data_IF_183267834032
#
_entry.id   IF_183267834032
#
_cell.length_a   1.000
_cell.length_b   1.000
_cell.length_c   1.000
_cell.angle_alpha   90.00
_cell.angle_beta   90.00
_cell.angle_gamma   90.00
#
_symmetry.space_group_name_H-M   'P 1'
#
loop_
_entity.id
_entity.type
_entity.pdbx_description
1 polymer ?
#
# COMPACT_ATOMS: atom_id res chain seq x y z
N UNK A 1 15.23 4.53 -13.79
CA UNK A 1 14.67 4.06 -13.13
C UNK A 1 14.51 4.50 -11.85
N UNK A 2 13.99 5.11 -11.00
CA UNK A 2 14.19 5.49 -9.59
C UNK A 2 14.06 4.41 -8.82
N UNK A 3 15.06 4.40 -7.84
CA UNK A 3 15.56 3.15 -6.83
C UNK A 3 14.87 4.48 -5.53
N UNK A 4 14.05 3.22 -5.07
CA UNK A 4 13.59 3.38 -3.31
C UNK A 4 13.24 2.08 -3.08
N UNK A 5 13.78 1.95 -1.78
CA UNK A 5 13.51 0.80 -0.65
C UNK A 5 12.22 0.73 0.14
N UNK A 6 11.55 -0.57 0.25
CA UNK A 6 10.62 0.17 1.03
C UNK A 6 10.61 -1.70 2.30
N UNK A 7 10.14 -1.12 3.49
CA UNK A 7 9.72 -1.89 4.41
C UNK A 7 8.64 -2.72 3.79
N UNK A 8 8.40 -4.42 4.54
CA UNK A 8 7.90 -5.00 4.19
C UNK A 8 6.58 -4.95 3.71
N UNK A 9 6.18 -3.61 4.44
CA UNK A 9 4.27 -3.73 4.24
C UNK A 9 4.31 -1.84 3.44
N UNK A 10 5.63 -1.43 2.84
CA UNK A 10 5.30 -0.84 1.84
C UNK A 10 5.80 0.94 2.25
N UNK A 11 6.04 1.24 3.73
CA UNK A 11 6.99 2.64 4.09
C UNK A 11 7.94 2.48 3.29
N UNK A 12 8.26 3.67 2.60
CA UNK A 12 8.97 4.39 1.64
C UNK A 12 10.46 4.39 2.94
N UNK A 13 11.42 3.75 2.73
CA UNK A 13 12.63 4.24 3.71
C UNK A 13 13.04 5.43 3.09
N UNK A 14 14.44 6.57 3.72
CA UNK A 14 14.90 7.57 3.19
C UNK A 14 14.62 7.51 2.11
N UNK A 15 14.40 8.46 1.31
CA UNK A 15 14.95 8.60 -0.14
C UNK A 15 16.01 9.77 -0.34
N UNK A 16 16.77 9.39 -1.06
CA UNK A 16 17.54 10.84 -1.54
C UNK A 16 17.45 11.16 -2.84
N UNK A 17 17.77 12.60 -3.60
CA UNK A 17 17.76 12.90 -5.07
C UNK A 17 15.82 12.50 -5.79
N UNK A 18 16.28 12.60 -6.59
CA UNK A 18 14.90 12.81 -7.55
C UNK A 18 13.43 12.00 -6.76
N UNK A 19 14.30 10.49 -6.68
CA UNK A 19 12.93 9.47 -6.02
C UNK A 19 11.95 10.38 -5.26
N UNK A 20 12.23 11.15 -4.78
CA UNK A 20 10.97 12.20 -3.93
C UNK A 20 9.78 12.79 -5.05
N UNK A 21 9.61 13.04 -6.35
CA UNK A 21 9.58 13.42 -7.68
C UNK A 21 8.40 11.96 -8.04
N UNK A 22 8.58 11.31 -7.67
CA UNK A 22 7.91 10.05 -7.71
C UNK A 22 6.66 9.80 -7.34
N UNK A 23 5.39 9.56 -7.86
CA UNK A 23 4.64 8.91 -7.30
C UNK A 23 3.83 7.96 -7.13
N UNK A 24 4.75 6.98 -8.29
CA UNK A 24 4.42 5.26 -8.10
C UNK A 24 5.69 4.96 -7.28
N UNK A 25 4.79 4.33 -6.02
CA UNK A 25 5.53 4.09 -5.33
C UNK A 25 5.71 2.26 -4.98
N UNK A 26 5.68 1.74 -3.66
CA UNK A 26 5.01 0.19 -3.30
C UNK A 26 4.33 -0.56 -4.44
N UNK A 27 4.66 -1.78 -4.72
CA UNK A 27 3.84 -2.29 -5.93
C UNK A 27 3.49 -2.08 -7.03
N UNK A 28 4.04 -0.70 -7.74
CA UNK A 28 3.63 0.69 -8.40
C UNK A 28 2.50 0.93 -8.27
N UNK A 29 1.97 1.67 -7.64
CA UNK A 29 0.78 2.32 -7.02
C UNK A 29 1.21 3.65 -6.53
N UNK A 30 -0.01 4.27 -6.76
CA UNK A 30 0.18 5.85 -6.75
C UNK A 30 0.03 6.29 -4.69
N UNK A 31 1.01 6.74 -4.77
CA UNK A 31 1.16 7.27 -3.52
C UNK A 31 0.79 8.90 -2.81
N UNK A 32 -0.35 8.82 -2.98
CA UNK A 32 -0.85 10.30 -1.96
C UNK A 32 0.21 10.94 -1.38
N UNK A 33 0.97 11.95 -1.28
CA UNK A 33 1.49 12.68 -0.51
C UNK A 33 1.06 13.41 0.64
N UNK A 34 -0.32 13.90 0.56
CA UNK A 34 -0.84 14.16 1.81
C UNK A 34 -1.30 13.25 2.70
N UNK A 35 -1.61 12.02 2.36
CA UNK A 35 -2.34 10.97 3.43
C UNK A 35 -1.23 9.96 3.35
N UNK A 36 -0.37 9.51 2.82
CA UNK A 36 0.57 8.33 2.75
C UNK A 36 -0.22 7.37 2.54
N UNK A 37 -1.35 7.54 1.65
CA UNK A 37 -2.19 6.19 1.38
C UNK A 37 -1.91 5.94 -0.37
N UNK A 38 -1.44 4.46 -0.27
CA UNK A 38 -1.10 3.86 -1.52
C UNK A 38 -2.60 3.88 -2.30
N UNK A 39 -2.90 4.30 -3.68
CA UNK A 39 -4.47 4.34 -4.24
C UNK A 39 -4.19 2.56 -5.33
N UNK A 40 -4.96 1.97 -4.64
CA UNK A 40 -5.26 1.33 -5.86
C UNK A 40 -6.42 0.50 -6.39
N UNK A 41 -6.44 -0.58 -6.99
CA UNK A 41 -7.84 -0.45 -7.63
C UNK A 41 -9.21 -0.38 -6.89
N UNK A 42 -8.75 -0.90 -5.76
CA UNK A 42 -10.34 -1.19 -5.19
C UNK A 42 -10.39 -0.66 -3.51
N UNK A 43 -9.44 -0.73 -2.98
CA UNK A 43 -8.74 0.18 -1.75
C UNK A 43 -7.54 0.69 -1.43
N UNK A 44 -7.58 1.35 -0.65
CA UNK A 44 -6.68 2.19 -0.03
C UNK A 44 -5.81 1.44 1.22
N UNK A 45 -4.35 1.62 0.74
CA UNK A 45 -3.16 0.70 1.32
C UNK A 45 -2.72 1.96 2.27
N UNK A 46 -3.32 1.45 3.83
CA UNK A 46 -1.84 2.33 4.65
C UNK A 46 -0.71 1.70 4.58
N UNK A 47 0.36 1.66 3.88
CA UNK A 47 1.83 1.78 4.22
C UNK A 47 2.53 1.80 5.60
N UNK A 48 1.79 3.25 6.31
CA UNK A 48 2.21 3.28 7.26
C UNK A 48 1.52 2.16 8.37
N UNK A 49 0.60 1.66 8.00
CA UNK A 49 -0.29 0.83 9.11
C UNK A 49 -0.09 -1.02 8.90
N UNK A 50 0.42 -1.47 7.74
CA UNK A 50 0.72 -2.25 6.54
C UNK A 50 -1.02 -3.16 6.72
N UNK A 51 -1.73 -2.26 6.87
CA UNK A 51 -3.57 -2.80 6.60
C UNK A 51 -4.27 -1.36 4.96
N UNK A 52 -5.13 -2.34 4.84
CA UNK A 52 -6.30 -1.84 4.04
C UNK A 52 -6.81 -1.02 5.01
N UNK A 53 -7.58 0.28 4.55
CA UNK A 53 -8.43 1.39 5.08
C UNK A 53 -9.85 0.84 5.36
N UNK A 54 -10.24 -0.27 4.48
CA UNK A 54 -11.70 -0.67 4.43
C UNK A 54 -11.54 -2.11 4.33
N UNK A 55 -12.44 -3.00 4.70
CA UNK A 55 -12.67 -4.62 4.59
C UNK A 55 -12.73 -4.87 3.05
N UNK A 56 -12.31 -5.80 2.59
CA UNK A 56 -12.97 -6.43 1.62
C UNK A 56 -14.57 -6.62 1.46
N UNK A 57 -15.22 -5.91 0.20
CA UNK A 57 -16.19 -6.03 -0.32
C UNK A 57 -16.34 -7.57 -0.44
N UNK A 58 -15.61 -8.28 -0.83
CA UNK A 58 -15.90 -10.12 -1.09
C UNK A 58 -16.12 -10.27 0.81
N UNK A 59 -16.69 -11.28 1.10
CA UNK A 59 -16.94 -11.79 2.55
C UNK A 59 -16.25 -13.27 2.25
N UNK A 60 -15.43 -13.06 3.79
CA UNK A 60 -14.67 -14.56 4.13
C UNK A 60 -16.26 -15.58 3.57
N UNK A 61 -15.23 -16.87 3.46
CA UNK A 61 -15.22 -18.59 2.86
C UNK A 61 -15.26 -19.29 4.31
N UNK A 62 -16.10 -19.71 4.88
CA UNK A 62 -16.54 -20.78 5.75
C UNK A 62 -15.21 -21.84 5.72
N UNK A 63 -15.31 -21.83 4.29
CA UNK A 63 -13.97 -23.34 3.80
C UNK A 63 -12.83 -22.80 3.72
N UNK A 64 -12.56 -21.46 3.80
CA UNK A 64 -11.01 -21.01 3.73
C UNK A 64 -10.82 -20.04 4.52
N UNK A 65 -10.54 -20.42 6.08
CA UNK A 65 -10.63 -19.71 7.43
C UNK A 65 -9.58 -18.35 7.21
N UNK A 66 -8.12 -18.54 6.55
CA UNK A 66 -7.92 -17.38 6.51
C UNK A 66 -8.68 -16.24 5.29
N UNK A 67 -9.40 -15.89 5.11
CA UNK A 67 -10.56 -15.06 4.50
C UNK A 67 -11.52 -14.26 5.14
N UNK A 68 -10.79 -14.83 7.00
CA UNK A 68 -12.06 -13.63 7.44
C UNK A 68 -11.22 -12.46 8.04
N UNK A 69 -10.28 -12.04 8.06
CA UNK A 69 -9.68 -10.75 8.40
C UNK A 69 -9.68 -10.91 6.49
N UNK A 70 -10.18 -9.04 6.52
CA UNK A 70 -10.82 -8.67 5.11
C UNK A 70 -10.17 -6.78 5.14
#
# INVERSE_FOLDING_TARGET
MEESDYYPFGQERVVTGSGALNNYKYTGHERDTESGLDHTLYRQLSSAQGRWLSPDRLRGDPTKPQSWNR
#
